data_IF_074243047132
#
_entry.id   IF_074243047132
#
_cell.length_a   1.000
_cell.length_b   1.000
_cell.length_c   1.000
_cell.angle_alpha   90.00
_cell.angle_beta   90.00
_cell.angle_gamma   90.00
#
_symmetry.space_group_name_H-M   'P 1'
#
loop_
_entity.id
_entity.type
_entity.pdbx_description
1 polymer ?
#
# COMPACT_ATOMS: atom_id res chain seq x y z
N UNK A 1 17.46 -16.07 17.32
CA UNK A 1 17.03 -15.86 15.71
C UNK A 1 16.30 -15.02 15.21
N UNK A 2 16.21 -13.46 15.01
CA UNK A 2 15.58 -12.63 14.67
C UNK A 2 13.89 -13.29 14.29
N UNK A 3 13.55 -12.57 15.00
CA UNK A 3 11.66 -12.77 14.94
C UNK A 3 11.52 -12.21 12.86
N UNK A 4 10.79 -13.07 12.44
CA UNK A 4 10.30 -13.20 10.87
C UNK A 4 8.94 -12.13 11.18
N UNK A 5 9.22 -11.11 10.81
CA UNK A 5 7.86 -10.44 10.59
C UNK A 5 6.20 -10.03 9.78
N UNK A 6 5.62 -10.34 9.62
CA UNK A 6 4.83 -10.13 8.61
C UNK A 6 4.32 -8.98 8.33
N UNK A 7 4.44 -8.10 7.42
CA UNK A 7 3.86 -6.71 6.42
C UNK A 7 3.25 -7.24 5.46
N UNK A 8 1.90 -6.37 5.85
CA UNK A 8 0.86 -5.97 4.78
C UNK A 8 1.57 -4.36 4.25
N UNK A 9 1.97 -4.31 3.20
CA UNK A 9 2.29 -2.73 2.62
C UNK A 9 1.09 -2.76 1.59
N UNK A 10 -0.32 -1.99 1.85
CA UNK A 10 -1.09 -1.61 1.36
C UNK A 10 -0.54 -0.27 0.94
N UNK A 11 -2.07 -0.19 -0.45
CA UNK A 11 -2.06 1.63 -1.13
C UNK A 11 -2.16 2.16 -0.40
N UNK A 12 -2.92 1.97 0.48
CA UNK A 12 -3.49 3.58 1.46
C UNK A 12 -2.90 3.29 3.01
N UNK A 13 -3.11 2.32 3.22
CA UNK A 13 -2.30 1.90 4.86
C UNK A 13 -1.68 0.33 4.83
N UNK A 14 -0.77 0.52 5.88
CA UNK A 14 0.23 -0.44 5.87
C UNK A 14 0.05 -1.49 7.35
N UNK A 15 -0.10 -2.16 7.75
CA UNK A 15 0.09 -2.71 8.82
C UNK A 15 1.25 -4.51 9.35
N UNK A 16 1.51 -4.26 10.27
CA UNK A 16 2.42 -5.09 10.38
C UNK A 16 2.35 -5.98 12.33
N UNK A 17 2.69 -7.30 11.68
CA UNK A 17 2.12 -8.32 13.04
C UNK A 17 3.20 -9.16 12.83
N UNK A 18 3.24 -10.00 14.10
CA UNK A 18 4.19 -10.75 14.80
C UNK A 18 3.38 -12.68 14.92
N UNK A 19 4.32 -12.96 15.63
CA UNK A 19 3.80 -14.59 16.02
C UNK A 19 4.47 -14.29 17.30
N UNK A 20 3.43 -14.15 18.55
CA UNK A 20 3.81 -14.56 19.77
C UNK A 20 2.99 -15.20 20.65
N UNK A 21 3.63 -16.35 21.00
CA UNK A 21 3.07 -17.18 21.95
C UNK A 21 2.54 -18.53 20.88
N UNK A 22 2.45 -18.43 20.04
CA UNK A 22 1.96 -19.08 18.72
C UNK A 22 1.15 -18.68 18.01
N UNK A 23 0.43 -17.26 18.36
CA UNK A 23 -0.79 -16.89 17.80
C UNK A 23 -0.32 -15.21 17.20
N UNK A 24 -1.07 -15.20 16.33
CA UNK A 24 -0.67 -13.44 15.14
C UNK A 24 -1.23 -12.63 16.31
N UNK A 25 0.16 -11.51 16.26
CA UNK A 25 -0.93 -10.38 16.73
C UNK A 25 -0.30 -8.97 15.96
N UNK A 26 -1.08 -7.82 15.63
CA UNK A 26 -0.80 -7.08 15.23
C UNK A 26 -0.44 -5.94 15.93
N UNK A 27 0.78 -5.05 15.78
CA UNK A 27 1.29 -4.40 16.47
C UNK A 27 0.97 -2.85 16.43
N UNK A 28 0.51 -2.02 17.40
CA UNK A 28 0.89 -0.54 17.44
C UNK A 28 2.05 0.30 16.70
N UNK A 29 1.88 1.28 15.95
CA UNK A 29 2.91 2.38 15.41
C UNK A 29 3.24 3.24 17.02
N UNK A 30 3.80 3.69 16.55
CA UNK A 30 4.40 4.94 17.67
C UNK A 30 3.31 6.14 17.67
N UNK A 31 2.44 6.01 16.63
CA UNK A 31 1.29 7.15 16.91
C UNK A 31 0.16 6.17 17.88
N UNK A 32 -0.22 5.04 17.99
CA UNK A 32 -0.95 3.98 18.87
C UNK A 32 -1.57 3.47 17.66
N UNK A 33 -1.79 3.62 16.60
CA UNK A 33 -2.37 2.79 16.00
C UNK A 33 -2.08 1.68 14.98
N UNK A 34 -3.07 0.31 14.85
CA UNK A 34 -2.15 0.21 14.57
C UNK A 34 -2.61 -0.76 12.79
N UNK A 35 -3.02 0.32 11.80
CA UNK A 35 -2.38 0.65 10.39
C UNK A 35 -1.55 2.29 10.74
N UNK A 36 -0.78 2.46 9.72
CA UNK A 36 0.36 3.26 9.25
C UNK A 36 -0.18 3.42 7.61
N UNK A 37 -0.68 5.10 7.98
CA UNK A 37 -0.92 5.64 6.12
C UNK A 37 0.60 5.43 5.67
N UNK A 38 0.25 4.75 3.94
CA UNK A 38 1.19 4.26 3.22
C UNK A 38 1.52 5.62 2.68
N UNK A 39 1.87 6.90 3.09
CA UNK A 39 2.11 7.92 2.90
C UNK A 39 3.84 8.46 3.66
N UNK A 40 4.61 8.99 2.49
CA UNK A 40 6.08 9.73 2.48
C UNK A 40 5.92 11.20 2.70
N UNK A 41 6.16 12.22 3.08
CA UNK A 41 6.53 13.44 3.06
C UNK A 41 8.11 13.37 3.14
N UNK A 42 8.67 14.53 2.10
CA UNK A 42 10.02 15.10 2.50
C UNK A 42 9.35 16.60 2.52
N UNK A 43 10.04 17.17 3.60
CA UNK A 43 10.10 18.52 4.23
C UNK A 43 10.24 19.57 3.68
N UNK A 44 10.74 20.75 3.40
CA UNK A 44 11.65 22.03 3.18
C UNK A 44 12.93 21.49 3.82
N UNK A 45 13.39 21.36 4.83
CA UNK A 45 14.36 21.19 5.30
C UNK A 45 14.83 19.84 5.01
N UNK A 46 14.78 18.74 3.98
CA UNK A 46 14.76 17.57 3.74
C UNK A 46 14.63 15.74 5.12
N UNK A 47 13.63 16.40 5.91
CA UNK A 47 13.19 15.79 6.81
C UNK A 47 12.20 14.66 5.97
N UNK A 48 12.80 13.06 6.46
CA UNK A 48 11.50 12.20 5.73
C UNK A 48 10.27 12.05 6.75
N UNK A 49 8.87 12.63 7.00
CA UNK A 49 7.57 12.04 7.34
C UNK A 49 7.33 11.14 6.89
N UNK A 50 6.88 9.90 7.73
CA UNK A 50 6.04 8.83 6.93
C UNK A 50 5.10 7.86 7.97
N UNK A 51 3.88 7.43 7.78
CA UNK A 51 2.45 7.70 8.44
C UNK A 51 1.77 8.66 8.65
N UNK A 52 1.32 9.00 9.64
CA UNK A 52 -0.08 10.09 10.16
C UNK A 52 1.04 11.21 10.03
N UNK A 53 2.16 11.58 10.70
CA UNK A 53 2.70 12.71 10.23
C UNK A 53 3.05 13.03 8.84
N UNK A 54 3.13 12.60 7.68
CA UNK A 54 3.00 13.16 6.81
C UNK A 54 1.37 12.92 5.89
N UNK A 55 0.81 12.13 6.33
CA UNK A 55 -0.86 12.46 6.29
C UNK A 55 -1.09 13.90 6.51
N UNK A 56 -0.67 14.63 7.96
CA UNK A 56 -1.53 15.34 8.52
C UNK A 56 -0.58 16.88 7.38
N UNK A 57 0.15 16.76 7.10
CA UNK A 57 0.60 17.73 6.33
C UNK A 57 0.34 17.90 4.73
N UNK A 58 -0.32 16.90 4.22
CA UNK A 58 -0.34 16.63 3.04
C UNK A 58 -0.95 17.79 1.71
N UNK A 59 -1.94 18.44 3.17
CA UNK A 59 -2.61 19.50 2.51
C UNK A 59 -1.98 20.96 2.49
N UNK A 60 -1.00 20.85 2.85
CA UNK A 60 0.42 21.99 2.92
C UNK A 60 1.16 22.16 2.40
N UNK A 61 1.56 21.00 1.78
CA UNK A 61 2.82 20.12 1.30
C UNK A 61 2.09 19.07 -0.08
N UNK A 62 1.65 19.47 -1.03
CA UNK A 62 0.72 18.29 -1.92
C UNK A 62 1.81 17.84 -2.91
N UNK A 63 2.54 18.26 -3.44
CA UNK A 63 3.69 18.23 -4.25
C UNK A 63 5.09 17.30 -3.88
N UNK A 64 5.55 17.36 -2.92
CA UNK A 64 5.86 16.34 -1.67
C UNK A 64 5.39 15.52 -0.92
N UNK A 65 4.16 15.39 -0.98
CA UNK A 65 3.63 14.31 -0.21
C UNK A 65 3.29 12.93 -1.54
N UNK A 66 4.01 12.11 -1.20
CA UNK A 66 3.99 10.71 -1.92
C UNK A 66 2.61 9.64 -1.12
N UNK A 67 2.09 9.31 -1.19
CA UNK A 67 1.00 8.47 -1.52
C UNK A 67 -0.04 7.41 -2.65
N UNK A 68 -0.08 6.55 -2.43
CA UNK A 68 -0.73 5.30 -3.48
C UNK A 68 0.61 5.07 -4.62
N UNK A 69 1.79 4.90 -3.88
CA UNK A 69 3.07 4.77 -4.66
C UNK A 69 2.81 2.97 -5.08
N UNK A 70 2.40 2.17 -4.34
CA UNK A 70 2.13 0.89 -4.87
C UNK A 70 1.10 1.04 -6.08
N UNK A 71 0.43 2.14 -6.86
CA UNK A 71 0.12 1.81 -8.12
C UNK A 71 1.33 2.24 -9.26
N UNK A 72 2.10 2.75 -8.86
CA UNK A 72 3.11 2.65 -9.67
C UNK A 72 4.58 1.88 -9.67
N UNK A 73 4.62 0.85 -8.21
CA UNK A 73 5.42 0.41 -8.24
C UNK A 73 5.39 -0.93 -9.42
N UNK A 74 6.75 -1.47 -9.53
CA UNK A 74 6.93 -2.31 -11.35
C UNK A 74 6.25 -1.73 -12.52
N UNK A 75 5.91 -0.84 -12.48
CA UNK A 75 5.14 -0.04 -13.60
C UNK A 75 6.31 1.31 -14.68
N UNK A 76 6.28 0.31 -16.00
CA UNK A 76 6.65 1.36 -16.63
C UNK A 76 5.75 2.69 -16.90
N UNK A 77 6.92 3.99 -16.88
CA UNK A 77 6.33 5.28 -16.95
C UNK A 77 4.91 4.98 -18.37
N UNK A 78 5.32 4.66 -18.98
CA UNK A 78 4.11 4.62 -20.73
C UNK A 78 3.10 3.76 -20.30
N UNK A 79 2.72 3.26 -19.30
CA UNK A 79 1.83 2.37 -19.05
C UNK A 79 0.26 3.40 -18.72
N UNK A 80 -0.62 2.66 -19.56
CA UNK A 80 -1.91 3.34 -19.76
C UNK A 80 -2.49 3.77 -18.37
N UNK A 81 -2.43 3.28 -17.19
CA UNK A 81 -2.75 3.08 -16.14
C UNK A 81 -1.72 4.13 -15.04
N UNK A 82 -0.27 4.32 -15.74
CA UNK A 82 0.53 5.34 -14.74
C UNK A 82 0.36 6.92 -15.64
N UNK A 83 -0.03 6.69 -16.89
CA UNK A 83 -0.67 7.95 -17.29
C UNK A 83 -1.94 8.42 -16.81
N UNK A 84 -2.63 7.84 -16.88
CA UNK A 84 -4.03 7.95 -15.56
C UNK A 84 -3.48 8.55 -14.89
N UNK A 85 -2.50 7.71 -13.50
CA UNK A 85 -1.95 8.28 -12.72
C UNK A 85 -1.43 9.90 -12.13
N UNK A 86 -0.60 9.85 -13.22
CA UNK A 86 -0.36 11.69 -13.62
C UNK A 86 -1.14 12.80 -13.43
N UNK A 87 -2.50 11.97 -14.28
CA UNK A 87 -3.72 13.41 -13.45
C UNK A 87 -4.07 13.66 -12.64
N UNK A 88 -3.78 12.07 -11.69
CA UNK A 88 -4.68 11.55 -10.57
C UNK A 88 -3.79 11.90 -9.37
N UNK A 89 -2.94 12.31 -9.59
CA UNK A 89 -1.65 12.92 -8.17
C UNK A 89 -1.45 14.33 -8.03
N UNK A 90 -0.98 14.84 -7.10
CA UNK A 90 -0.55 16.05 -7.16
C UNK A 90 0.84 16.79 -7.38
N UNK A 91 1.66 15.06 -6.54
CA UNK A 91 3.25 14.78 -6.86
C UNK A 91 3.75 14.64 -8.24
N UNK A 92 5.12 14.82 -8.94
CA UNK A 92 5.27 14.71 -10.20
C UNK A 92 5.58 12.67 -10.41
N UNK A 93 5.08 12.46 -11.04
CA UNK A 93 5.60 11.38 -11.31
C UNK A 93 6.15 11.08 -12.97
N UNK A 94 7.57 10.78 -12.97
CA UNK A 94 8.88 10.69 -14.23
C UNK A 94 8.98 9.47 -14.70
N UNK A 95 9.43 9.43 -16.33
CA UNK A 95 10.52 8.45 -16.52
C UNK A 95 11.92 8.61 -16.47
N UNK A 96 12.07 7.76 -15.53
CA UNK A 96 13.41 6.81 -15.31
C UNK A 96 14.43 6.61 -16.36
N UNK A 97 15.58 6.91 -16.24
CA UNK A 97 16.44 6.32 -17.70
C UNK A 97 16.52 5.06 -18.46
N UNK A 98 15.70 4.13 -17.61
CA UNK A 98 15.67 2.49 -18.23
C UNK A 98 13.86 2.77 -18.41
N UNK A 99 12.80 3.62 -18.54
CA UNK A 99 11.72 3.55 -19.09
C UNK A 99 11.20 3.43 -17.89
N UNK A 100 11.15 3.35 -16.33
CA UNK A 100 10.39 2.92 -15.41
C UNK A 100 9.43 4.04 -14.89
N UNK A 101 8.07 4.00 -14.20
CA UNK A 101 7.91 4.83 -13.72
C UNK A 101 8.33 5.60 -12.04
N UNK A 102 9.10 6.26 -11.81
CA UNK A 102 9.38 7.03 -10.80
C UNK A 102 8.91 8.42 -10.32
N UNK A 103 9.19 8.92 -8.69
CA UNK A 103 8.86 10.13 -8.66
C UNK A 103 9.79 10.90 -8.63
N UNK A 104 9.19 12.38 -8.56
CA UNK A 104 10.32 13.34 -8.32
C UNK A 104 9.91 14.53 -7.22
N UNK A 105 10.78 14.65 -6.10
CA UNK A 105 10.89 15.84 -5.22
C UNK A 105 11.76 16.04 -5.06
N UNK A 106 11.69 17.53 -5.07
CA UNK A 106 12.54 18.64 -4.89
C UNK A 106 13.48 18.63 -5.88
N UNK A 107 13.18 18.30 -7.11
CA UNK A 107 14.28 17.87 -8.41
C UNK A 107 15.31 16.55 -8.41
N UNK A 108 14.55 15.81 -7.48
CA UNK A 108 15.42 14.58 -7.35
C UNK A 108 14.57 13.38 -7.75
N UNK A 109 15.44 12.76 -8.77
CA UNK A 109 14.21 11.52 -8.91
C UNK A 109 14.61 10.47 -7.99
N UNK A 110 13.13 9.66 -7.46
CA UNK A 110 13.70 8.55 -7.09
C UNK A 110 12.70 7.29 -7.59
N UNK A 111 13.15 6.10 -7.27
CA UNK A 111 12.42 4.84 -7.64
C UNK A 111 11.04 4.60 -6.89
N UNK A 112 9.88 3.96 -7.54
CA UNK A 112 8.93 4.02 -6.21
C UNK A 112 8.99 3.13 -5.18
N UNK A 113 9.92 1.66 -5.45
CA UNK A 113 10.32 0.93 -4.43
C UNK A 113 11.34 1.49 -3.35
N UNK A 114 12.25 2.89 -3.47
CA UNK A 114 12.79 3.90 -2.64
C UNK A 114 11.25 4.12 -1.66
N UNK A 115 10.54 5.05 -2.35
CA UNK A 115 9.28 5.31 -1.40
C UNK A 115 8.82 4.00 -0.71
N UNK A 116 8.53 3.14 -1.31
CA UNK A 116 7.96 2.26 -0.33
C UNK A 116 8.47 1.58 0.44
N UNK A 117 9.93 1.29 0.29
CA UNK A 117 10.73 1.24 1.53
C UNK A 117 10.89 2.04 2.38
N UNK A 118 10.83 3.67 2.75
CA UNK A 118 10.35 4.55 3.72
C UNK A 118 9.01 3.52 4.72
N UNK A 119 8.09 3.60 3.84
CA UNK A 119 7.11 2.73 4.74
C UNK A 119 7.43 1.61 5.25
N UNK A 120 8.26 0.48 4.78
CA UNK A 120 8.75 -0.69 5.56
C UNK A 120 9.98 -0.37 6.30
N UNK A 121 10.33 0.02 6.52
CA UNK A 121 11.31 0.96 7.26
C UNK A 121 10.58 1.14 8.54
N UNK A 122 9.47 1.98 8.30
CA UNK A 122 8.64 2.20 9.82
C UNK A 122 8.23 1.18 10.42
N UNK A 123 7.47 0.60 9.54
CA UNK A 123 7.03 -0.89 10.03
C UNK A 123 8.05 -1.99 10.37
N UNK A 124 9.36 -1.99 9.95
CA UNK A 124 10.35 -2.72 10.80
C UNK A 124 10.24 -1.97 12.20
N UNK A 125 10.82 -0.56 11.95
CA UNK A 125 10.85 -0.11 13.32
C UNK A 125 9.69 -0.12 14.37
N UNK A 126 8.23 -0.08 13.90
CA UNK A 126 7.42 -0.43 14.67
C UNK A 126 7.27 -1.95 15.38
N UNK A 127 8.06 -3.14 14.87
CA UNK A 127 8.04 -4.11 15.34
C UNK A 127 9.30 -4.30 16.29
N UNK A 128 10.45 -3.65 15.97
CA UNK A 128 11.65 -3.30 16.79
C UNK A 128 11.59 -2.89 17.91
N UNK A 129 10.87 -1.70 18.03
CA UNK A 129 10.17 -1.21 19.36
C UNK A 129 9.56 -2.19 20.43
N UNK A 130 8.23 -2.59 20.02
CA UNK A 130 7.88 -3.60 20.14
C UNK A 130 8.59 -4.67 21.02
N UNK A 131 9.04 -5.37 20.58
CA UNK A 131 10.14 -6.31 20.14
C UNK A 131 11.48 -5.65 21.23
N UNK A 132 12.08 -4.92 21.25
CA UNK A 132 13.66 -4.88 22.23
C UNK A 132 14.74 -5.19 21.40
N UNK A 133 14.16 -5.91 20.30
CA UNK A 133 15.46 -6.21 19.35
C UNK A 133 15.61 -5.95 17.87
N UNK A 134 16.75 -5.86 17.00
CA UNK A 134 16.61 -5.73 15.76
C UNK A 134 15.81 -6.59 14.94
N UNK A 135 15.24 -6.73 13.82
CA UNK A 135 14.45 -7.14 13.01
C UNK A 135 15.14 -7.24 11.47
N UNK A 136 15.71 -8.23 10.89
CA UNK A 136 16.17 -8.28 9.87
C UNK A 136 15.59 -9.14 8.45
N UNK A 137 13.99 -9.57 9.07
CA UNK A 137 13.62 -10.79 8.02
C UNK A 137 12.13 -10.65 8.19
N UNK A 138 11.70 -10.70 6.82
CA UNK A 138 9.81 -9.94 7.19
C UNK A 138 9.02 -11.39 5.66
N UNK A 139 7.81 -11.96 6.12
CA UNK A 139 6.78 -11.75 4.79
C UNK A 139 6.32 -10.28 4.71
N UNK A 140 6.26 -10.42 2.68
CA UNK A 140 5.92 -9.20 2.51
C UNK A 140 4.58 -9.83 1.51
N UNK A 141 3.17 -8.40 1.73
CA UNK A 141 1.92 -8.87 0.98
C UNK A 141 2.12 -8.05 -0.55
N UNK A 142 1.65 -8.90 -1.35
CA UNK A 142 1.96 -7.90 -2.44
C UNK A 142 0.04 -8.37 -3.27
N UNK A 143 -1.09 -7.87 -4.38
CA UNK A 143 -1.69 -8.40 -4.62
C UNK A 143 -1.69 -9.72 -5.18
N UNK A 144 -3.13 -10.46 -5.72
CA UNK A 144 -2.44 -11.75 -6.28
C UNK A 144 -2.36 -11.63 -7.67
N UNK A 145 -2.76 -10.73 -8.20
CA UNK A 145 -2.45 -10.67 -9.85
C UNK A 145 -1.22 -9.48 -10.24
N UNK A 146 -0.62 -8.94 -9.11
CA UNK A 146 0.61 -8.56 -9.59
C UNK A 146 2.00 -9.63 -10.32
N UNK A 147 2.14 -8.62 -11.08
CA UNK A 147 3.36 -9.06 -12.29
C UNK A 147 4.62 -9.51 -11.63
N UNK A 148 5.51 -10.31 -12.45
CA UNK A 148 7.25 -10.39 -11.77
C UNK A 148 7.94 -9.03 -11.61
N UNK A 149 7.51 -8.52 -12.65
CA UNK A 149 8.08 -6.78 -12.20
C UNK A 149 7.68 -5.89 -11.35
N UNK A 150 6.37 -6.31 -10.67
CA UNK A 150 5.58 -5.86 -9.60
C UNK A 150 6.65 -6.26 -8.02
N UNK A 151 6.25 -7.71 -7.94
CA UNK A 151 6.54 -8.66 -7.19
C UNK A 151 7.97 -8.31 -7.09
N UNK A 152 8.82 -8.46 -8.16
CA UNK A 152 10.15 -8.41 -7.78
C UNK A 152 10.73 -6.73 -7.27
N UNK A 153 10.03 -5.78 -7.75
CA UNK A 153 10.09 -4.30 -7.41
C UNK A 153 10.29 -4.29 -5.75
N UNK A 154 8.49 -4.92 -5.47
CA UNK A 154 8.37 -5.04 -3.74
C UNK A 154 9.11 -5.71 -3.06
N UNK A 155 9.96 -6.46 -3.43
CA UNK A 155 11.03 -7.63 -2.38
C UNK A 155 12.37 -6.96 -2.43
N UNK A 156 12.56 -5.79 -3.86
CA UNK A 156 13.52 -4.94 -3.42
C UNK A 156 13.21 -3.42 -2.75
N UNK A 157 11.74 -2.90 -2.55
CA UNK A 157 11.52 -2.00 -1.41
C UNK A 157 12.34 -2.80 -0.02
N UNK A 158 11.87 -4.12 -0.23
CA UNK A 158 12.09 -4.65 1.62
C UNK A 158 13.95 -4.61 1.86
N UNK A 159 13.93 -4.91 0.16
CA UNK A 159 15.97 -5.41 0.03
C UNK A 159 16.49 -3.44 0.75
N UNK A 160 16.18 -2.33 0.40
CA UNK A 160 16.43 -1.24 0.90
C UNK A 160 15.79 -0.77 1.61
N UNK A 161 14.98 -1.35 2.26
CA UNK A 161 14.69 -1.02 4.35
C UNK A 161 15.12 -2.35 4.87
N UNK A 162 16.06 -2.67 4.09
CA UNK A 162 17.07 -3.81 5.13
C UNK A 162 16.30 -4.79 5.51
N UNK A 163 15.06 -5.18 4.98
CA UNK A 163 14.90 -6.03 5.62
C UNK A 163 14.92 -7.80 4.23
N UNK A 164 15.45 -9.12 4.89
CA UNK A 164 15.66 -9.99 4.42
C UNK A 164 14.46 -10.95 3.77
N UNK A 165 13.58 -10.46 2.47
CA UNK A 165 12.06 -10.61 2.24
C UNK A 165 12.27 -12.12 2.28
N UNK A 166 11.68 -12.87 3.08
CA UNK A 166 11.81 -14.69 3.03
C UNK A 166 10.38 -15.17 2.25
N UNK A 167 9.71 -14.45 2.11
CA UNK A 167 8.46 -14.47 0.95
C UNK A 167 8.17 -13.77 0.78
N UNK A 168 7.18 -13.25 -0.55
CA UNK A 168 6.56 -12.62 -0.99
C UNK A 168 5.20 -13.17 -1.02
N UNK A 169 4.12 -13.05 -0.24
CA UNK A 169 2.14 -13.81 0.06
C UNK A 169 1.92 -12.84 -0.55
N UNK A 170 0.68 -13.74 -1.35
CA UNK A 170 -0.26 -13.21 -1.89
C UNK A 170 -1.46 -12.69 -1.21
N UNK A 171 -1.88 -11.53 -1.40
CA UNK A 171 -3.02 -11.07 0.26
C UNK A 171 -4.06 -11.66 0.36
N UNK A 172 -4.43 -12.04 -0.81
CA UNK A 172 -6.08 -12.93 -0.51
C UNK A 172 -5.58 -14.63 0.27
N UNK A 173 -4.35 -15.12 -0.16
CA UNK A 173 -3.91 -15.66 0.49
C UNK A 173 -3.77 -15.84 2.21
N UNK A 174 -2.71 -14.41 2.14
CA UNK A 174 -2.58 -14.07 3.78
C UNK A 174 -3.80 -13.99 4.41
N UNK A 175 -5.10 -13.55 4.43
CA UNK A 175 -6.44 -13.37 4.85
C UNK A 175 -7.13 -14.87 4.71
N UNK A 176 -6.65 -15.75 4.01
CA UNK A 176 -7.63 -16.94 4.02
C UNK A 176 -6.19 -18.07 4.75
N UNK A 177 -4.91 -17.81 5.28
CA UNK A 177 -4.37 -17.91 6.30
C UNK A 177 -5.35 -17.38 7.55
N UNK A 178 -5.16 -16.09 7.51
CA UNK A 178 -5.90 -15.58 8.65
C UNK A 178 -6.99 -15.94 9.56
N UNK A 179 -7.95 -16.10 8.30
CA UNK A 179 -9.15 -16.79 8.65
C UNK A 179 -9.27 -18.39 9.23
N UNK A 180 -8.40 -19.14 8.72
CA UNK A 180 -7.96 -20.56 8.39
C UNK A 180 -7.40 -20.81 9.79
N UNK A 181 -6.96 -19.98 10.37
CA UNK A 181 -6.19 -19.90 11.95
C UNK A 181 -7.01 -20.77 13.29
N UNK A 182 -7.49 -19.26 13.52
CA UNK A 182 -8.31 -19.65 14.96
C UNK A 182 -9.54 -20.94 14.59
N UNK A 183 -10.46 -21.19 13.37
CA UNK A 183 -11.74 -22.01 13.11
C UNK A 183 -11.35 -23.08 13.10
N UNK A 184 -11.92 -24.38 13.68
CA UNK A 184 -12.10 -25.62 12.70
C UNK A 184 -12.70 -25.73 12.01
N UNK A 185 -12.39 -25.52 10.95
CA UNK A 185 -12.57 -25.51 9.61
C UNK A 185 -12.38 -26.90 8.81
N UNK A 186 -13.46 -27.20 8.91
CA UNK A 186 -13.66 -28.91 8.03
C UNK A 186 -13.59 -28.77 6.57
N UNK A 187 -13.33 -29.05 5.40
CA UNK A 187 -13.38 -28.93 4.39
C UNK A 187 -14.03 -27.76 3.63
N UNK A 188 -13.73 -26.98 3.16
CA UNK A 188 -14.47 -25.73 2.64
C UNK A 188 -13.98 -24.95 1.42
N UNK A 189 -14.57 -24.83 0.45
CA UNK A 189 -14.03 -23.65 -0.50
C UNK A 189 -14.65 -22.43 0.01
N UNK A 190 -13.71 -21.24 0.33
CA UNK A 190 -13.50 -19.74 0.01
C UNK A 190 -14.02 -19.09 -0.58
N UNK A 191 -14.58 -17.58 -0.96
CA UNK A 191 -14.42 -17.08 -1.95
C UNK A 191 -13.70 -15.96 -1.26
N UNK A 192 -11.87 -15.46 -1.56
CA UNK A 192 -11.97 -13.54 -0.93
C UNK A 192 -11.81 -13.07 -1.69
N UNK A 193 -12.98 -11.63 -1.27
CA UNK A 193 -13.27 -10.86 -2.39
C UNK A 193 -12.21 -9.65 -1.89
N UNK A 194 -11.48 -9.11 -2.11
CA UNK A 194 -10.32 -7.92 -1.60
C UNK A 194 -10.52 -6.88 -1.96
N UNK A 195 -10.62 -5.70 -1.51
CA UNK A 195 -11.08 -4.30 -2.31
C UNK A 195 -10.49 -3.70 -1.23
N UNK A 196 -9.01 -2.90 -1.95
CA UNK A 196 -8.42 -1.88 -0.90
C UNK A 196 -8.46 -1.01 -1.57
N UNK A 197 -7.68 0.19 -1.18
CA UNK A 197 -7.20 1.59 -2.02
C UNK A 197 -7.16 1.42 -3.66
N UNK A 198 -6.43 0.51 -4.18
CA UNK A 198 -5.71 0.87 -5.22
C UNK A 198 -5.95 -0.82 -6.23
N UNK A 199 -5.71 -1.86 -5.27
CA UNK A 199 -6.12 -2.89 -6.22
C UNK A 199 -7.43 -3.86 -5.79
N UNK A 200 -7.95 -4.52 -6.53
CA UNK A 200 -8.98 -5.14 -6.40
C UNK A 200 -8.80 -7.14 -6.31
N UNK A 201 -8.86 -7.91 -6.16
CA UNK A 201 -8.20 -8.69 -6.00
C UNK A 201 -9.59 -10.04 -5.53
N UNK A 202 -10.13 -11.23 -6.76
CA UNK A 202 -10.96 -12.50 -6.05
C UNK A 202 -10.18 -13.69 -6.25
N UNK A 203 -10.19 -14.18 -5.35
CA UNK A 203 -9.18 -15.83 -5.29
C UNK A 203 -10.67 -16.78 -4.79
N UNK A 204 -10.67 -18.01 -5.53
CA UNK A 204 -11.50 -19.44 -5.09
C UNK A 204 -10.12 -20.38 -4.17
N UNK A 205 -10.87 -20.01 -2.93
CA UNK A 205 -9.35 -20.93 -2.18
C UNK A 205 -10.25 -22.47 -1.55
N UNK A 206 -9.67 -23.57 -1.86
CA UNK A 206 -9.98 -24.71 -0.81
C UNK A 206 -9.45 -25.13 0.27
N UNK A 207 -9.83 -25.01 1.17
CA UNK A 207 -8.90 -25.60 2.89
C UNK A 207 -9.31 -26.94 3.28
N UNK A 208 -8.54 -27.86 2.92
CA UNK A 208 -8.65 -28.70 3.42
C UNK A 208 -7.81 -29.16 4.67
N UNK A 209 -8.38 -29.95 5.15
CA UNK A 209 -7.21 -31.13 6.41
C UNK A 209 -6.97 -32.57 6.00
N UNK A 210 -5.61 -32.62 5.89
CA UNK A 210 -4.93 -33.18 5.11
C UNK A 210 -4.37 -33.81 6.08
N UNK A 211 -3.94 -35.54 6.92
CA UNK A 211 -3.01 -35.99 7.40
C UNK A 211 -2.95 -35.30 8.87
N UNK A 212 -4.07 -34.20 9.53
CA UNK A 212 -4.21 -33.27 10.60
C UNK A 212 -3.37 -32.42 10.30
N UNK A 213 -2.77 -31.65 9.05
CA UNK A 213 -2.30 -30.11 8.70
C UNK A 213 -3.10 -29.79 7.71
N UNK A 214 -3.71 -28.38 7.48
CA UNK A 214 -4.11 -27.40 7.05
C UNK A 214 -3.52 -27.10 5.59
N UNK A 215 -4.15 -27.46 4.90
CA UNK A 215 -3.48 -27.00 3.15
C UNK A 215 -4.81 -25.89 2.66
N UNK A 216 -3.88 -25.07 1.88
CA UNK A 216 -4.45 -24.33 1.65
C UNK A 216 -4.29 -23.67 0.12
N UNK A 217 -4.83 -24.70 -1.23
CA UNK A 217 -5.25 -24.50 -2.24
C UNK A 217 -5.90 -23.20 -3.13
N UNK A 218 -4.91 -22.58 -3.83
CA UNK A 218 -5.59 -21.50 -4.67
C UNK A 218 -6.45 -22.16 -5.79
N UNK A 219 -7.01 -22.11 -6.02
CA UNK A 219 -8.10 -23.16 -7.49
C UNK A 219 -8.18 -22.06 -8.28
N UNK A 220 -8.75 -20.29 -8.51
CA UNK A 220 -8.45 -19.56 -9.49
C UNK A 220 -8.35 -18.42 -8.21
N UNK A 221 -7.68 -17.30 -9.35
CA UNK A 221 -7.35 -15.92 -8.72
C UNK A 221 -7.93 -15.01 -10.00
N UNK A 222 -8.36 -13.75 -10.03
CA UNK A 222 -8.79 -12.95 -10.88
C UNK A 222 -8.51 -11.50 -10.19
N UNK A 223 -8.59 -10.29 -10.91
CA UNK A 223 -8.63 -8.82 -10.04
C UNK A 223 -8.64 -8.07 -11.20
N UNK A 224 -7.93 -6.51 -10.80
CA UNK A 224 -7.47 -5.57 -11.37
C UNK A 224 -7.13 -4.87 -10.33
N UNK A 225 -5.58 -4.86 -10.76
CA UNK A 225 -4.41 -3.69 -9.66
C UNK A 225 -4.59 -2.64 -10.00
N UNK A 226 -5.52 -1.48 -10.79
CA UNK A 226 -5.60 -0.64 -10.32
C UNK A 226 -7.62 -0.34 -10.35
N UNK A 227 -7.80 -0.65 -9.31
CA UNK A 227 -9.60 -0.82 -9.00
C UNK A 227 -9.37 -0.15 -7.19
N UNK A 228 -9.70 0.43 -6.98
CA UNK A 228 -10.08 0.64 -5.75
C UNK A 228 -10.46 2.19 -5.13
N UNK A 229 -10.62 2.44 -3.74
CA UNK A 229 -11.00 3.10 -3.22
C UNK A 229 -10.49 4.64 -3.43
N UNK A 230 -9.43 4.78 -3.59
CA UNK A 230 -8.49 5.94 -4.70
C UNK A 230 -9.86 6.50 -5.82
N UNK A 231 -10.29 5.22 -6.48
CA UNK A 231 -10.92 5.49 -8.34
C UNK A 231 -12.59 5.77 -7.58
N UNK A 232 -12.92 5.90 -6.21
CA UNK A 232 -14.08 6.07 -6.02
C UNK A 232 -13.87 7.47 -5.49
N UNK A 233 -12.94 7.65 -4.34
CA UNK A 233 -12.78 9.09 -4.27
C UNK A 233 -12.73 9.87 -5.53
N UNK A 234 -11.85 9.87 -6.22
CA UNK A 234 -11.70 10.30 -7.84
C UNK A 234 -12.98 10.54 -8.40
N UNK A 235 -14.25 9.94 -8.33
CA UNK A 235 -15.46 10.19 -8.61
C UNK A 235 -16.12 11.20 -8.13
N UNK A 236 -15.75 11.24 -6.73
CA UNK A 236 -16.58 11.94 -6.20
C UNK A 236 -16.19 13.44 -5.60
N UNK A 237 -14.32 13.33 -5.99
CA UNK A 237 -13.58 14.74 -6.07
C UNK A 237 -14.28 15.42 -7.33
N UNK A 238 -14.34 14.61 -8.99
CA UNK A 238 -14.93 15.31 -10.24
C UNK A 238 -16.50 15.65 -9.99
N UNK A 239 -17.57 15.02 -9.42
CA UNK A 239 -18.41 15.79 -8.85
C UNK A 239 -18.33 16.83 -8.25
N UNK A 240 -17.61 16.75 -6.81
CA UNK A 240 -18.18 17.95 -6.32
C UNK A 240 -17.20 19.13 -7.11
N UNK A 241 -16.25 19.10 -7.90
CA UNK A 241 -16.17 20.30 -8.78
C UNK A 241 -16.51 20.55 -9.73
N UNK A 242 -17.12 19.55 -10.40
CA UNK A 242 -18.75 19.65 -11.52
C UNK A 242 -19.65 20.35 -10.81
N UNK A 243 -20.08 20.13 -9.34
CA UNK A 243 -21.52 20.78 -9.01
C UNK A 243 -20.52 22.41 -8.24
N UNK A 244 -19.97 22.61 -7.99
CA UNK A 244 -18.79 23.43 -7.26
C UNK A 244 -19.04 24.71 -9.21
N UNK A 245 -18.15 24.36 -9.68
CA UNK A 245 -18.64 25.24 -10.84
C UNK A 245 -19.71 25.34 -11.29
N UNK A 246 -20.96 24.69 -11.24
CA UNK A 246 -22.09 24.87 -12.40
C UNK A 246 -23.00 25.90 -10.76
N UNK A 247 -22.64 25.76 -9.37
CA UNK A 247 -23.29 26.69 -8.32
C UNK A 247 -22.45 28.01 -8.74
N UNK A 248 -20.85 27.59 -8.54
CA UNK A 248 -20.60 29.35 -7.81
C UNK A 248 -19.62 29.68 -9.02
N UNK A 249 -19.76 28.94 -10.40
CA UNK A 249 -18.80 29.86 -11.33
C UNK A 249 -17.24 29.65 -11.89
N UNK A 250 -16.78 29.17 -10.38
CA UNK A 250 -15.57 28.89 -10.50
C UNK A 250 -14.98 27.54 -10.42
N UNK A 251 -13.89 26.97 -11.10
CA UNK A 251 -13.29 26.06 -11.37
C UNK A 251 -12.08 25.62 -10.28
N UNK A 252 -12.32 24.76 -9.49
CA UNK A 252 -11.49 24.52 -8.82
C UNK A 252 -10.01 23.57 -8.89
N UNK A 253 -10.22 22.87 -10.04
CA UNK A 253 -8.91 22.28 -10.15
C UNK A 253 -7.58 22.45 -10.51
N UNK A 254 -7.45 23.98 -10.72
CA UNK A 254 -6.74 24.58 -11.26
C UNK A 254 -5.56 24.52 -9.55
N UNK A 255 -6.65 24.84 -8.26
CA UNK A 255 -5.66 25.45 -7.50
C UNK A 255 -5.37 23.82 -6.69
N UNK A 256 -4.08 23.64 -6.36
CA UNK A 256 -4.00 22.40 -5.72
C UNK A 256 -3.85 22.50 -4.29
N UNK A 257 -4.15 23.30 -3.70
CA UNK A 257 -4.58 23.49 -2.13
C UNK A 257 -5.79 23.29 -1.87
N UNK A 258 -7.42 23.83 -2.47
CA UNK A 258 -8.31 23.23 -2.99
C UNK A 258 -8.71 21.91 -3.35
N UNK A 259 -7.93 21.75 -4.49
CA UNK A 259 -8.32 20.05 -4.74
C UNK A 259 -7.99 19.12 -3.86
N UNK A 260 -6.64 19.65 -3.23
CA UNK A 260 -6.15 18.49 -2.01
C UNK A 260 -7.53 19.02 -0.59
N UNK A 261 -7.87 19.48 -0.52
CA UNK A 261 -8.80 19.74 0.75
C UNK A 261 -9.79 19.30 0.43
N UNK A 262 -10.64 19.04 -0.99
CA UNK A 262 -11.23 18.67 -2.02
C UNK A 262 -11.37 16.81 -1.55
N UNK A 263 -10.17 16.13 -1.87
CA UNK A 263 -9.92 14.67 -2.05
C UNK A 263 -9.91 14.38 -0.40
N UNK A 264 -9.71 15.59 0.53
CA UNK A 264 -9.76 14.84 2.10
C UNK A 264 -11.20 14.77 2.72
N UNK A 265 -12.13 15.50 1.60
CA UNK A 265 -13.72 15.85 2.28
C UNK A 265 -14.66 14.63 1.38
N UNK A 266 -13.81 14.14 0.69
CA UNK A 266 -14.34 13.51 -0.47
C UNK A 266 -14.43 11.97 0.16
N UNK A 267 -13.46 12.08 0.38
CA UNK A 267 -12.44 10.35 1.27
C UNK A 267 -13.06 10.07 2.28
N UNK A 268 -13.65 10.85 3.28
CA UNK A 268 -14.26 11.13 4.43
C UNK A 268 -15.58 11.20 4.24
N UNK A 269 -16.47 11.75 3.22
CA UNK A 269 -17.92 11.57 2.85
C UNK A 269 -18.62 10.34 2.78
#
# INVERSE_FOLDING_TARGET
>A
MSKVIGIDLGTTNSCVAIMEGGKPRVIENSEGDRTTPSIVAFTKDDEVLVGQSAKRQAVTNPQNTLFAIKRLIGRRFQDDVVQKDIGMVPYKIVKADNGDAWVEVHGKKMASQEISARVLMKMKKTAEDYLGETVTEAVVTVPAYFNDSQRQATKDAGRIAGLNVKRIINEPTAAALAYGLDKQIGDRKIAVYDLGGGTFDISIIEVADVDGERQFEVLATNGDTFLGGDDFDLAVVDWIIAEFKKEQGLDLSADKIALQRVREAAEKA
#
